data_IF_251316548329
#
_entry.id   IF_251316548329
#
_cell.length_a   1.000
_cell.length_b   1.000
_cell.length_c   1.000
_cell.angle_alpha   90.00
_cell.angle_beta   90.00
_cell.angle_gamma   90.00
#
_symmetry.space_group_name_H-M   'P 1'
#
loop_
_entity.id
_entity.type
_entity.pdbx_description
1 polymer ?
#
# COMPACT_ATOMS: atom_id res chain seq x y z
N UNK A 1 32.07 7.40 7.46
CA UNK A 1 31.08 6.09 7.24
C UNK A 1 31.46 6.16 6.02
N UNK A 2 31.55 4.58 5.67
CA UNK A 2 32.18 4.45 4.25
C UNK A 2 30.59 3.72 3.14
N UNK A 3 30.35 3.49 2.10
CA UNK A 3 29.46 2.85 1.49
C UNK A 3 29.17 1.82 1.75
N UNK A 4 30.19 0.83 2.09
CA UNK A 4 29.88 -0.61 2.82
C UNK A 4 29.01 -0.61 4.11
N UNK A 5 29.23 0.28 4.72
CA UNK A 5 28.29 0.84 5.95
C UNK A 5 26.74 0.70 5.55
N UNK A 6 26.56 1.52 4.62
CA UNK A 6 25.22 2.13 4.75
C UNK A 6 24.55 0.74 3.52
N UNK A 7 25.40 -0.15 2.77
CA UNK A 7 24.39 -1.26 2.49
C UNK A 7 23.84 -2.36 3.46
N UNK A 8 25.16 -1.87 4.72
CA UNK A 8 24.44 -3.18 5.44
C UNK A 8 23.60 -2.67 6.64
N UNK A 9 22.94 -1.66 6.98
CA UNK A 9 22.21 -0.85 7.69
C UNK A 9 21.58 -1.17 6.70
N UNK A 10 21.32 -0.80 5.21
CA UNK A 10 19.66 -1.15 4.68
C UNK A 10 19.46 -2.71 4.86
N UNK A 11 20.30 -3.34 4.69
CA UNK A 11 20.35 -5.12 4.86
C UNK A 11 19.42 -5.60 6.05
N UNK A 12 19.91 -4.50 7.15
CA UNK A 12 20.01 -4.85 8.67
C UNK A 12 17.52 -4.48 8.60
N UNK A 13 17.29 -3.26 8.06
CA UNK A 13 16.08 -2.72 7.79
C UNK A 13 15.74 -3.35 7.61
N UNK A 14 15.88 -4.05 5.89
CA UNK A 14 14.99 -5.05 4.93
C UNK A 14 14.66 -6.28 5.95
N UNK A 15 15.61 -7.04 6.66
CA UNK A 15 15.13 -8.00 7.25
C UNK A 15 14.37 -8.27 8.69
N UNK A 16 14.80 -6.78 9.63
CA UNK A 16 13.91 -6.72 10.68
C UNK A 16 12.27 -6.69 10.09
N UNK A 17 11.71 -6.29 8.77
CA UNK A 17 10.78 -6.04 8.86
C UNK A 17 10.26 -7.74 8.01
N UNK A 18 10.72 -8.51 8.23
CA UNK A 18 10.23 -10.26 7.74
C UNK A 18 9.37 -10.83 8.91
N UNK A 19 8.38 -10.21 9.59
CA UNK A 19 7.66 -10.35 10.26
C UNK A 19 6.92 -11.35 9.46
N UNK A 20 6.27 -12.86 9.88
CA UNK A 20 5.46 -14.02 8.85
C UNK A 20 4.59 -12.87 7.46
N UNK A 21 4.89 -13.11 6.40
CA UNK A 21 4.43 -12.38 5.09
C UNK A 21 2.93 -12.69 5.59
N UNK A 22 2.22 -13.45 6.24
CA UNK A 22 0.78 -14.00 6.31
C UNK A 22 0.14 -13.10 7.96
N UNK A 23 0.97 -12.66 8.62
CA UNK A 23 0.79 -11.70 9.87
C UNK A 23 0.49 -10.54 10.13
N UNK A 24 1.04 -9.97 8.98
CA UNK A 24 1.14 -8.42 9.00
C UNK A 24 0.38 -7.65 8.62
N UNK A 25 -0.57 -6.94 9.48
CA UNK A 25 -1.51 -5.41 8.42
C UNK A 25 -0.41 -4.99 8.01
N UNK A 26 -0.64 -4.66 6.42
CA UNK A 26 0.30 -3.59 5.68
C UNK A 26 -0.86 -2.86 4.66
N UNK A 27 -0.11 -1.29 4.89
CA UNK A 27 -1.20 -0.27 4.16
C UNK A 27 -0.39 0.18 2.95
N UNK A 28 -0.54 0.52 1.97
CA UNK A 28 0.49 1.11 0.98
C UNK A 28 -0.99 2.49 0.56
N UNK A 29 -0.07 3.29 0.05
CA UNK A 29 -0.45 4.36 -0.64
C UNK A 29 0.21 5.03 -1.88
N UNK A 30 -0.60 5.43 -2.74
CA UNK A 30 -0.49 5.42 -4.38
C UNK A 30 -0.21 6.98 -4.37
N UNK A 31 1.35 6.63 -4.43
CA UNK A 31 2.27 8.02 -4.46
C UNK A 31 2.84 8.29 -5.91
N UNK A 32 3.17 9.65 -6.59
CA UNK A 32 4.23 9.73 -7.54
C UNK A 32 6.12 9.24 -7.32
N UNK A 33 6.47 8.11 -7.97
CA UNK A 33 7.55 7.54 -8.00
C UNK A 33 8.49 9.22 -8.25
N UNK A 34 8.22 10.00 -8.91
CA UNK A 34 8.77 11.44 -9.21
C UNK A 34 8.10 12.46 -8.71
N UNK A 35 8.57 13.92 -8.84
CA UNK A 35 7.63 14.75 -8.91
C UNK A 35 7.54 15.49 -10.17
N UNK A 36 8.15 14.43 -11.48
CA UNK A 36 8.41 15.03 -12.85
C UNK A 36 7.25 14.36 -13.52
N UNK A 37 7.02 13.00 -12.69
CA UNK A 37 5.73 12.27 -14.12
C UNK A 37 5.04 11.73 -12.69
N UNK A 38 3.82 13.20 -12.13
CA UNK A 38 2.79 12.74 -11.11
C UNK A 38 2.37 11.08 -11.38
N UNK A 39 1.80 10.95 -12.61
CA UNK A 39 1.11 9.73 -13.06
C UNK A 39 1.85 8.26 -13.01
N UNK A 40 3.04 8.54 -12.88
CA UNK A 40 4.04 7.42 -12.37
C UNK A 40 3.59 6.71 -11.46
N UNK A 41 2.66 6.45 -10.74
CA UNK A 41 2.24 6.11 -9.57
C UNK A 41 2.87 4.49 -9.06
N UNK A 42 3.43 4.74 -7.76
CA UNK A 42 4.22 3.69 -7.30
C UNK A 42 3.39 3.04 -5.96
N UNK A 43 3.15 2.26 -5.42
CA UNK A 43 3.01 1.75 -3.89
C UNK A 43 3.69 2.06 -2.87
N UNK A 44 3.66 2.42 -1.97
CA UNK A 44 4.91 3.28 -0.99
C UNK A 44 3.97 2.70 0.42
N UNK A 45 4.85 1.98 1.08
CA UNK A 45 4.19 1.71 2.72
C UNK A 45 4.15 2.38 3.61
N UNK A 46 2.76 2.69 4.47
CA UNK A 46 2.92 3.15 5.42
C UNK A 46 3.31 3.58 6.59
N UNK A 47 4.20 3.77 7.52
CA UNK A 47 4.45 3.23 8.56
C UNK A 47 3.71 3.20 9.80
N UNK A 48 2.42 4.68 9.30
CA UNK A 48 1.23 4.34 9.95
C UNK A 48 0.02 3.91 9.70
N UNK A 49 -0.27 2.91 10.00
CA UNK A 49 -1.29 2.11 9.49
C UNK A 49 -2.31 1.98 10.36
N UNK A 50 -3.86 2.86 9.83
CA UNK A 50 -4.76 3.26 10.05
C UNK A 50 -5.59 4.82 9.56
N UNK A 51 -7.18 4.72 10.16
CA UNK A 51 -8.00 5.76 9.41
C UNK A 51 -7.22 7.36 9.39
N UNK A 52 -6.10 7.70 10.19
CA UNK A 52 -5.52 8.99 10.27
C UNK A 52 -4.59 9.14 8.90
N UNK A 53 -4.21 8.23 8.27
CA UNK A 53 -3.48 7.88 6.98
C UNK A 53 -4.07 7.95 5.71
N UNK A 54 -5.59 7.79 5.93
CA UNK A 54 -6.47 7.80 4.97
C UNK A 54 -6.42 9.58 4.30
N UNK A 55 -6.40 9.94 3.19
CA UNK A 55 -6.36 11.24 2.31
C UNK A 55 -7.33 11.30 1.40
N UNK A 56 -8.32 12.09 1.64
CA UNK A 56 -9.00 11.85 0.70
C UNK A 56 -8.90 12.03 -0.85
N UNK A 57 -7.78 12.74 -1.41
CA UNK A 57 -7.40 12.66 -2.86
C UNK A 57 -6.10 11.66 -2.78
N UNK A 58 -6.53 10.27 -2.26
CA UNK A 58 -5.44 9.61 -2.64
C UNK A 58 -6.04 8.03 -3.13
N UNK A 59 -5.25 6.93 -3.23
CA UNK A 59 -6.09 5.66 -2.92
C UNK A 59 -4.95 4.59 -2.33
N UNK A 60 -5.68 4.11 -1.75
CA UNK A 60 -4.37 3.47 -0.65
C UNK A 60 -4.97 1.91 -1.21
N UNK A 61 -4.35 1.13 -0.44
CA UNK A 61 -4.17 -0.69 -0.44
C UNK A 61 -3.77 -1.14 0.30
N UNK A 62 -5.25 -1.84 1.61
CA UNK A 62 -4.52 -2.80 2.72
C UNK A 62 -5.05 -4.02 2.63
N UNK A 63 -3.83 -4.39 2.99
CA UNK A 63 -3.69 -5.73 3.21
C UNK A 63 -3.61 -6.18 4.41
N UNK A 64 -4.81 -7.53 4.63
CA UNK A 64 -4.90 -7.65 5.87
C UNK A 64 -4.86 -9.21 5.43
N UNK A 65 -4.99 -10.36 6.49
CA UNK A 65 -4.97 -11.71 6.16
C UNK A 65 -5.98 -12.39 5.77
N UNK A 66 -7.06 -12.16 5.67
CA UNK A 66 -8.92 -11.71 5.58
C UNK A 66 -8.88 -11.73 4.28
N UNK A 67 -8.81 -10.57 3.24
CA UNK A 67 -9.03 -9.89 2.51
C UNK A 67 -7.84 -8.69 1.63
N UNK A 68 -8.22 -8.03 0.79
CA UNK A 68 -7.20 -6.70 0.15
C UNK A 68 -8.46 -6.16 0.39
N UNK A 69 -7.85 -4.57 0.72
CA UNK A 69 -9.14 -3.50 0.26
C UNK A 69 -8.86 -2.58 -0.14
N UNK A 70 -9.04 -1.81 -1.13
CA UNK A 70 -8.80 -0.50 -2.26
C UNK A 70 -9.55 0.02 -1.58
N UNK A 71 -9.19 1.04 -1.09
CA UNK A 71 -10.09 2.39 -0.35
C UNK A 71 -9.56 3.39 -1.46
N UNK A 72 -10.62 4.03 -1.94
CA UNK A 72 -10.73 5.47 -3.22
C UNK A 72 -11.14 6.47 -2.17
N UNK A 73 -10.58 7.76 -2.20
CA UNK A 73 -10.78 8.61 -1.65
C UNK A 73 -11.57 9.17 -2.83
N UNK A 74 -12.56 10.87 -1.70
CA UNK A 74 -14.01 11.10 -2.77
C UNK A 74 -13.26 12.25 -3.66
N UNK A 75 -11.98 12.44 -3.61
CA UNK A 75 -11.22 13.87 -4.24
C UNK A 75 -10.22 13.12 -4.92
N UNK A 76 -10.09 11.40 -5.19
CA UNK A 76 -9.34 10.40 -6.02
C UNK A 76 -9.49 10.33 -7.24
N UNK A 77 -8.15 11.10 -8.04
CA UNK A 77 -8.64 11.05 -9.82
C UNK A 77 -8.72 9.79 -10.02
N UNK A 78 -8.93 9.50 -11.33
CA UNK A 78 -9.07 8.19 -11.59
C UNK A 78 -8.53 7.62 -12.19
N UNK A 79 -7.51 7.83 -12.77
CA UNK A 79 -5.86 7.14 -13.20
C UNK A 79 -5.32 6.38 -11.70
N UNK A 80 -5.52 6.99 -10.48
CA UNK A 80 -4.61 6.93 -9.32
C UNK A 80 -5.50 5.74 -9.22
N UNK A 81 -6.79 5.60 -9.34
CA UNK A 81 -7.86 4.83 -8.63
C UNK A 81 -7.85 3.51 -9.34
N UNK A 82 -7.80 3.97 -10.75
CA UNK A 82 -7.29 2.41 -11.62
C UNK A 82 -5.52 1.64 -11.58
N UNK A 83 -4.41 2.51 -11.22
CA UNK A 83 -3.25 1.83 -10.58
C UNK A 83 -3.82 1.39 -9.70
N UNK A 84 -4.26 2.12 -8.30
CA UNK A 84 -4.83 1.18 -7.12
C UNK A 84 -5.22 -0.61 -7.32
N UNK A 85 -6.11 -0.16 -8.26
CA UNK A 85 -6.82 -1.82 -8.80
C UNK A 85 -5.76 -2.09 -8.92
N UNK A 86 -4.89 -2.33 -9.97
CA UNK A 86 -3.47 -2.65 -11.19
C UNK A 86 -2.60 -3.22 -9.74
N UNK A 87 -2.51 -2.60 -9.16
CA UNK A 87 -1.34 -2.80 -7.85
C UNK A 87 -1.72 -3.68 -6.78
N UNK A 88 -3.01 -4.09 -6.73
CA UNK A 88 -3.59 -5.51 -5.92
C UNK A 88 -3.37 -6.23 -6.50
N UNK A 89 -3.32 -6.80 -8.15
CA UNK A 89 -2.71 -7.63 -8.64
C UNK A 89 -1.21 -8.11 -8.69
N UNK A 90 -0.12 -7.14 -8.33
CA UNK A 90 1.04 -7.50 -8.19
C UNK A 90 0.91 -8.30 -6.76
N UNK A 91 0.51 -7.48 -5.60
CA UNK A 91 0.55 -7.66 -4.46
C UNK A 91 0.43 -9.47 -4.11
N UNK A 92 -1.06 -9.78 -4.77
CA UNK A 92 -1.85 -11.08 -4.85
C UNK A 92 -0.73 -12.12 -5.57
N UNK A 93 0.08 -11.36 -6.67
CA UNK A 93 1.29 -12.29 -7.54
C UNK A 93 2.18 -12.20 -6.79
N UNK A 94 2.82 -11.54 -5.91
CA UNK A 94 4.02 -11.44 -5.16
C UNK A 94 4.10 -11.63 -3.66
N UNK A 95 3.20 -11.49 -2.97
CA UNK A 95 2.78 -11.46 -1.76
C UNK A 95 2.12 -12.82 -1.56
N UNK A 96 1.63 -13.35 -2.53
CA UNK A 96 0.61 -14.90 -2.20
C UNK A 96 -0.20 -14.68 -1.60
N UNK A 97 -0.91 -13.00 -1.58
CA UNK A 97 -2.44 -12.79 -0.42
C UNK A 97 -3.11 -14.10 -0.69
N UNK A 98 -3.82 -13.92 0.20
CA UNK A 98 -5.24 -14.99 -0.38
C UNK A 98 -6.27 -14.44 0.84
N UNK A 99 -7.53 -14.22 -0.22
CA UNK A 99 -8.56 -13.35 -0.11
C UNK A 99 -9.14 -12.59 -1.07
N UNK A 100 -10.66 -12.13 -1.17
CA UNK A 100 -11.43 -11.38 -1.87
C UNK A 100 -10.66 -9.85 -1.64
N UNK A 101 -10.82 -9.22 -2.78
CA UNK A 101 -10.44 -7.82 -3.31
C UNK A 101 -11.70 -7.55 -2.88
N UNK A 102 -11.50 -6.40 -2.22
CA UNK A 102 -13.15 -5.66 -1.92
C UNK A 102 -12.22 -4.16 -2.52
N UNK A 103 -13.08 -2.97 -3.32
CA UNK A 103 -13.42 -1.95 -3.81
C UNK A 103 -14.17 -1.08 -2.51
N UNK A 104 -13.35 -0.23 -1.79
CA UNK A 104 -14.02 0.76 -0.56
C UNK A 104 -14.15 2.35 -0.74
N UNK A 105 -15.06 3.21 -1.52
CA UNK A 105 -15.12 4.60 -1.23
C UNK A 105 -15.19 5.11 0.35
N UNK A 106 -14.32 6.41 0.06
CA UNK A 106 -14.69 6.77 1.17
C UNK A 106 -16.09 7.64 1.45
N UNK A 107 -16.27 7.15 2.94
CA UNK A 107 -18.17 7.25 3.45
C UNK A 107 -18.45 6.16 3.35
N UNK A 108 -18.09 5.11 2.52
CA UNK A 108 -18.84 3.54 2.77
C UNK A 108 -18.04 2.94 2.59
N UNK A 109 -17.22 2.79 3.95
CA UNK A 109 -16.34 2.00 4.76
C UNK A 109 -17.65 1.00 5.49
N UNK A 110 -17.31 -0.22 5.68
CA UNK A 110 -18.52 -1.12 6.40
C UNK A 110 -17.49 -0.53 7.80
N UNK A 111 -18.20 -1.81 9.06
CA UNK A 111 -17.71 -1.95 10.48
C UNK A 111 -16.41 -2.93 10.06
N UNK A 112 -16.26 -4.14 9.11
CA UNK A 112 -15.24 -4.77 9.01
C UNK A 112 -14.39 -3.77 8.28
N UNK A 113 -14.46 -3.11 8.09
CA UNK A 113 -13.06 -2.34 7.50
C UNK A 113 -12.43 -1.03 8.57
#
# INVERSE_FOLDING_TARGET
>A
MSFACQLLQCQNQTLAAVTSPNSVFRMYHLAPHSPYDPLHLVPKLLNQAGAQGLDSRGAFVIHVPSAIYVWIGKSCVSVMADKARAVVFQIIRYEMALGPVVTIKEGEESLEF
#
